data_IF_288827599709
#
_entry.id   IF_288827599709
#
_cell.length_a   1.000
_cell.length_b   1.000
_cell.length_c   1.000
_cell.angle_alpha   90.00
_cell.angle_beta   90.00
_cell.angle_gamma   90.00
#
_symmetry.space_group_name_H-M   'P 1'
#
loop_
_entity.id
_entity.type
_entity.pdbx_description
1 polymer ?
#
# COMPACT_ATOMS: atom_id res chain seq x y z
N UNK A 1 -19.22 -5.13 2.19
CA UNK A 1 -18.34 -4.46 1.09
C UNK A 1 -16.99 -5.09 1.03
N UNK A 2 -16.15 -4.89 2.27
CA UNK A 2 -15.10 -5.81 2.13
C UNK A 2 -15.31 -6.91 2.84
N UNK A 3 -16.03 -7.25 3.77
CA UNK A 3 -16.05 -8.91 5.03
C UNK A 3 -15.85 -9.84 3.79
N UNK A 4 -16.89 -9.79 2.60
CA UNK A 4 -17.11 -10.78 1.62
C UNK A 4 -16.12 -10.91 1.07
N UNK A 5 -15.48 -9.89 0.23
CA UNK A 5 -13.93 -10.11 -0.17
C UNK A 5 -12.43 -10.69 0.35
N UNK A 6 -13.12 -10.71 1.90
CA UNK A 6 -12.03 -10.81 2.86
C UNK A 6 -12.49 -12.60 2.94
N UNK A 7 -13.64 -12.90 3.22
CA UNK A 7 -13.73 -14.46 3.46
C UNK A 7 -13.55 -15.50 1.80
N UNK A 8 -13.57 -14.40 0.92
CA UNK A 8 -13.02 -15.68 -0.27
C UNK A 8 -11.65 -15.79 -0.65
N UNK A 9 -10.85 -15.17 0.26
CA UNK A 9 -9.19 -15.20 0.06
C UNK A 9 -9.35 -16.01 1.48
N UNK A 10 -9.61 -15.76 2.40
CA UNK A 10 -9.67 -16.64 3.91
C UNK A 10 -10.47 -18.48 3.07
N UNK A 11 -11.14 -18.38 2.80
CA UNK A 11 -11.78 -19.69 1.86
C UNK A 11 -10.15 -20.40 1.12
N UNK A 12 -10.00 -19.56 0.13
CA UNK A 12 -8.80 -20.06 -0.81
C UNK A 12 -7.60 -20.35 -0.11
N UNK A 13 -7.14 -19.91 1.05
CA UNK A 13 -6.00 -20.08 1.92
C UNK A 13 -6.46 -21.77 2.41
N UNK A 14 -7.56 -21.84 2.85
CA UNK A 14 -7.71 -22.85 4.23
C UNK A 14 -7.89 -24.05 3.01
N UNK A 15 -8.50 -23.92 1.68
CA UNK A 15 -8.03 -24.79 0.66
C UNK A 15 -6.61 -25.51 -0.07
N UNK A 16 -6.13 -24.21 0.35
CA UNK A 16 -4.42 -24.46 0.06
C UNK A 16 -4.03 -23.98 -1.23
N UNK A 17 -5.10 -23.03 -1.67
CA UNK A 17 -4.30 -22.23 -2.57
C UNK A 17 -3.46 -21.79 -2.86
N UNK A 18 -2.05 -22.49 -4.08
CA UNK A 18 -0.84 -21.84 -3.92
C UNK A 18 -0.56 -20.59 -4.09
N UNK A 19 -1.52 -19.59 -5.01
CA UNK A 19 -1.25 -18.68 -4.84
C UNK A 19 -1.48 -17.67 -3.87
N UNK A 20 -2.68 -18.05 -3.12
CA UNK A 20 -3.28 -17.20 -1.97
C UNK A 20 -2.16 -17.27 -1.12
N UNK A 21 -1.30 -18.84 -0.83
CA UNK A 21 -0.08 -19.39 0.34
C UNK A 21 1.38 -18.44 -0.19
N UNK A 22 1.31 -18.43 -1.40
CA UNK A 22 2.50 -17.36 -1.83
C UNK A 22 2.49 -16.13 -1.85
N UNK A 23 1.28 -15.70 -1.82
CA UNK A 23 0.93 -13.90 -1.16
C UNK A 23 1.23 -13.97 0.11
N UNK A 24 0.75 -14.66 0.80
CA UNK A 24 0.80 -14.89 1.97
C UNK A 24 2.47 -14.49 2.46
N UNK A 25 2.83 -15.87 2.21
CA UNK A 25 5.05 -15.49 2.15
C UNK A 25 5.53 -14.45 1.78
N UNK A 26 5.16 -13.51 0.60
CA UNK A 26 5.62 -12.64 0.23
C UNK A 26 5.05 -11.51 1.10
N UNK A 27 3.46 -10.92 1.23
CA UNK A 27 3.48 -9.97 2.59
C UNK A 27 4.26 -10.28 3.80
N UNK A 28 4.64 -11.14 3.82
CA UNK A 28 5.59 -11.49 5.79
C UNK A 28 6.80 -11.23 5.10
N UNK A 29 7.24 -11.54 3.86
CA UNK A 29 8.74 -11.23 3.58
C UNK A 29 8.85 -9.65 3.34
N UNK A 30 8.07 -8.92 2.46
CA UNK A 30 7.94 -7.41 2.29
C UNK A 30 7.48 -6.34 3.78
N UNK A 31 6.85 -7.06 4.84
CA UNK A 31 6.76 -6.37 6.21
C UNK A 31 8.18 -6.69 6.75
N UNK A 32 8.54 -7.72 6.84
CA UNK A 32 10.05 -8.26 7.28
C UNK A 32 10.88 -7.18 6.86
N UNK A 33 11.45 -6.97 5.53
CA UNK A 33 12.25 -6.08 4.94
C UNK A 33 11.83 -4.85 5.33
N UNK A 34 10.54 -4.18 5.15
CA UNK A 34 10.51 -2.88 5.53
C UNK A 34 11.00 -2.82 6.70
N UNK A 35 10.50 -3.68 7.78
CA UNK A 35 11.00 -3.17 9.54
C UNK A 35 13.02 -3.36 9.25
N UNK A 36 13.35 -3.87 8.75
CA UNK A 36 14.98 -4.09 8.83
C UNK A 36 15.31 -2.60 8.25
N UNK A 37 14.82 -2.07 7.27
CA UNK A 37 14.84 -1.00 6.75
C UNK A 37 14.93 -0.10 7.56
N UNK A 38 13.73 0.06 7.98
CA UNK A 38 13.04 1.26 8.98
C UNK A 38 14.33 1.08 10.36
N UNK A 39 14.28 -0.15 11.33
CA UNK A 39 14.77 -0.50 12.41
C UNK A 39 16.63 -0.04 11.96
N UNK A 40 17.03 -0.13 10.93
CA UNK A 40 18.41 0.57 10.12
C UNK A 40 18.78 1.45 9.98
N UNK A 41 17.74 2.27 10.05
CA UNK A 41 17.36 4.03 9.63
C UNK A 41 17.61 4.52 7.89
N UNK A 42 17.04 3.56 7.62
CA UNK A 42 16.89 3.39 6.26
C UNK A 42 15.69 3.57 5.35
N UNK A 43 14.75 4.16 6.65
CA UNK A 43 13.11 4.02 6.55
C UNK A 43 12.91 4.52 5.02
N UNK A 44 13.92 5.63 4.29
CA UNK A 44 13.49 6.30 3.29
C UNK A 44 13.37 5.30 1.67
N UNK A 45 13.80 3.97 2.25
CA UNK A 45 14.42 3.07 1.19
C UNK A 45 13.26 1.92 0.98
N UNK A 46 12.37 2.10 2.02
CA UNK A 46 10.64 1.35 1.76
C UNK A 46 10.02 1.57 0.83
N UNK A 47 10.16 2.47 -0.18
CA UNK A 47 9.23 2.58 -0.84
C UNK A 47 8.31 1.34 -2.10
N UNK A 48 9.51 0.81 -2.81
CA UNK A 48 9.26 -0.10 -3.68
C UNK A 48 9.13 -1.15 -2.89
N UNK A 49 8.84 -1.83 -1.77
CA UNK A 49 8.15 -2.98 -0.63
C UNK A 49 6.79 -2.30 -0.47
N UNK A 50 6.36 -1.06 -0.60
CA UNK A 50 5.01 -0.89 -0.79
C UNK A 50 4.49 -1.08 -1.84
N UNK A 51 5.05 -0.96 -3.07
CA UNK A 51 4.67 -0.80 -4.28
C UNK A 51 3.98 -2.45 -4.54
N UNK A 52 5.32 -3.23 -4.09
CA UNK A 52 4.95 -5.21 -4.16
C UNK A 52 4.13 -5.31 -3.32
N UNK A 53 3.97 -4.99 -2.40
CA UNK A 53 2.74 -5.28 -1.27
C UNK A 53 1.63 -4.69 -2.06
N UNK A 54 1.20 -3.72 -2.86
CA UNK A 54 -0.01 -3.34 -3.43
C UNK A 54 -0.01 -4.13 -4.33
N UNK A 55 0.71 -4.12 -5.56
CA UNK A 55 0.38 -5.12 -7.12
C UNK A 55 0.55 -6.74 -6.10
N UNK A 56 0.92 -6.92 -5.64
CA UNK A 56 0.62 -8.60 -4.59
C UNK A 56 -0.72 -8.83 -4.46
N UNK A 57 -1.25 -7.59 -3.50
CA UNK A 57 -2.48 -7.77 -2.86
C UNK A 57 -3.74 -7.65 -4.56
N UNK A 58 -2.73 -6.55 -5.15
CA UNK A 58 -4.30 -6.95 -6.67
C UNK A 58 -4.31 -8.62 -7.32
N UNK A 59 -3.33 -8.78 -7.00
CA UNK A 59 -2.94 -10.29 -7.57
C UNK A 59 -4.34 -11.25 -6.92
N UNK A 60 -4.66 -11.05 -5.50
CA UNK A 60 -5.19 -12.43 -5.09
C UNK A 60 -6.82 -11.79 -4.45
N UNK A 61 -6.65 -10.02 -4.82
CA UNK A 61 -8.22 -9.73 -4.33
C UNK A 61 -8.60 -8.70 -5.78
N UNK A 62 -10.23 -8.93 -5.96
CA UNK A 62 -10.68 -7.91 -6.78
C UNK A 62 -10.50 -6.43 -6.24
N UNK A 63 -9.98 -5.87 -6.34
CA UNK A 63 -10.11 -4.53 -6.12
C UNK A 63 -10.86 -3.45 -6.51
N UNK A 64 -11.69 -2.05 -5.68
CA UNK A 64 -12.23 -1.15 -5.92
C UNK A 64 -11.83 -0.61 -6.66
N UNK A 65 -12.27 -0.14 -7.93
CA UNK A 65 -11.23 0.91 -8.94
C UNK A 65 -10.90 2.10 -8.48
N UNK A 66 -11.30 2.77 -7.59
CA UNK A 66 -11.11 4.06 -6.95
C UNK A 66 -9.77 3.76 -5.98
N UNK A 67 -9.58 2.37 -5.30
CA UNK A 67 -8.87 2.32 -4.63
C UNK A 67 -7.18 1.55 -5.26
N UNK A 68 -7.57 1.71 -6.64
CA UNK A 68 -6.47 1.29 -7.50
C UNK A 68 -6.19 2.68 -8.14
N UNK A 69 -6.87 3.61 -8.30
CA UNK A 69 -6.86 5.13 -8.72
C UNK A 69 -6.46 5.84 -7.31
N UNK A 70 -6.06 6.00 -6.66
CA UNK A 70 -5.31 6.47 -5.11
C UNK A 70 -3.80 6.22 -5.70
N UNK A 71 -3.64 4.62 -5.57
CA UNK A 71 -2.55 4.63 -5.33
C UNK A 71 -1.84 4.84 -6.97
N UNK A 72 -2.54 4.88 -8.21
CA UNK A 72 -1.95 5.22 -9.36
C UNK A 72 -1.92 6.57 -9.34
N UNK A 73 -2.03 7.63 -8.64
CA UNK A 73 -2.01 9.01 -8.64
C UNK A 73 -0.90 9.38 -7.90
N UNK A 74 -0.62 8.61 -6.78
CA UNK A 74 0.61 8.53 -5.77
C UNK A 74 2.15 8.53 -6.10
N UNK A 75 2.06 7.13 -7.69
CA UNK A 75 2.38 7.05 -8.73
C UNK A 75 2.71 7.89 -10.05
N UNK A 76 2.11 8.48 -10.25
CA UNK A 76 1.86 9.67 -11.26
C UNK A 76 3.11 11.03 -10.94
N UNK A 77 2.80 10.74 -9.34
CA UNK A 77 3.93 12.16 -9.15
C UNK A 77 5.55 11.58 -8.60
N UNK A 78 5.51 10.01 -8.72
CA UNK A 78 6.51 9.54 -7.96
C UNK A 78 6.84 8.94 -6.80
N UNK A 79 5.28 9.30 -5.86
CA UNK A 79 5.79 8.68 -4.65
C UNK A 79 5.31 6.93 -5.02
N UNK A 80 5.38 6.48 -3.30
CA UNK A 80 5.60 5.64 -3.49
C UNK A 80 4.00 4.60 -2.87
N UNK A 81 3.45 4.07 -2.89
CA UNK A 81 2.11 3.92 -2.07
C UNK A 81 1.70 2.42 -2.17
N UNK A 82 0.76 1.66 -0.96
CA UNK A 82 -0.20 1.14 -1.05
C UNK A 82 -1.28 1.27 -0.29
N UNK A 83 -2.15 0.10 -0.12
CA UNK A 83 -3.59 0.37 0.70
C UNK A 83 -3.17 0.39 2.34
N UNK A 84 -3.89 1.42 3.12
CA UNK A 84 -3.54 1.27 4.22
C UNK A 84 -4.76 0.82 4.83
N UNK A 85 -5.39 -0.66 4.19
CA UNK A 85 -6.23 -1.30 5.19
C UNK A 85 -7.01 -2.48 3.99
N UNK A 86 -8.81 -2.17 4.61
CA UNK A 86 -9.58 -3.03 3.09
C UNK A 86 -9.94 -1.87 2.33
N UNK A 87 -9.50 -1.02 2.21
CA UNK A 87 -9.78 0.07 1.17
C UNK A 87 -10.26 1.54 1.63
N UNK A 88 -10.48 2.56 1.18
CA UNK A 88 -10.52 4.29 1.51
C UNK A 88 -9.48 4.61 2.05
N UNK A 89 -8.15 4.33 2.24
CA UNK A 89 -7.16 5.09 2.56
C UNK A 89 -5.77 4.61 1.74
N UNK A 90 -5.01 5.12 1.80
CA UNK A 90 -3.53 4.54 1.24
C UNK A 90 -2.14 5.42 2.21
N UNK A 91 -1.43 4.64 2.40
CA UNK A 91 0.03 5.09 2.97
C UNK A 91 1.21 5.12 2.16
N UNK A 92 1.95 5.62 1.40
CA UNK A 92 2.69 5.82 1.06
C UNK A 92 4.22 6.75 1.83
N UNK A 93 5.35 6.86 0.80
CA UNK A 93 6.38 7.58 0.89
C UNK A 93 6.51 8.42 0.06
N UNK A 94 7.31 9.73 0.16
CA UNK A 94 7.14 10.63 -0.93
C UNK A 94 8.83 11.09 -0.71
N UNK A 95 9.36 11.69 -1.57
CA UNK A 95 11.15 12.05 -1.58
C UNK A 95 11.69 14.05 -0.83
N UNK A 96 10.66 14.23 -1.32
CA UNK A 96 10.58 15.91 -0.75
C UNK A 96 9.36 16.82 -0.93
N UNK A 97 9.50 17.90 -0.69
CA UNK A 97 8.05 19.06 -0.41
C UNK A 97 7.59 19.60 -1.78
N UNK A 98 8.44 19.50 -2.92
CA UNK A 98 7.78 19.53 -4.29
C UNK A 98 6.86 18.61 -4.79
N UNK A 99 7.68 17.53 -4.70
CA UNK A 99 6.67 15.77 -4.71
C UNK A 99 5.36 15.75 -3.78
N UNK A 100 5.62 16.52 -2.83
CA UNK A 100 4.03 16.45 -1.44
C UNK A 100 3.06 17.41 -2.56
N UNK A 101 3.77 18.95 -2.99
CA UNK A 101 2.67 19.39 -3.62
C UNK A 101 2.33 19.10 -4.53
N UNK A 102 2.65 18.11 -5.82
CA UNK A 102 2.07 17.69 -6.74
C UNK A 102 1.24 16.52 -6.39
N UNK A 103 1.59 15.29 -5.04
CA UNK A 103 0.65 14.44 -4.76
C UNK A 103 -1.02 14.95 -3.67
N UNK A 104 -0.43 16.08 -3.17
CA UNK A 104 -2.31 16.79 -2.93
C UNK A 104 -2.43 17.25 -3.81
N UNK A 105 -2.08 17.85 -4.99
CA UNK A 105 -2.99 18.30 -6.13
C UNK A 105 -3.53 17.04 -7.10
N UNK A 106 -2.76 15.86 -7.24
CA UNK A 106 -3.27 14.67 -7.95
C UNK A 106 -4.06 13.86 -6.82
N UNK A 107 -4.33 13.36 -6.01
CA UNK A 107 -5.03 13.21 -4.96
C UNK A 107 -6.83 14.19 -5.35
N UNK A 108 -6.17 15.23 -5.51
CA UNK A 108 -8.09 16.01 -5.60
C UNK A 108 -8.71 15.41 -6.70
N UNK A 109 -8.15 14.94 -7.73
CA UNK A 109 -8.50 14.44 -8.90
C UNK A 109 -9.14 12.96 -8.90
N UNK A 110 -9.27 12.55 -7.80
CA UNK A 110 -9.71 11.06 -7.05
C UNK A 110 -10.78 11.51 -5.89
N UNK A 111 -10.66 12.69 -5.25
CA UNK A 111 -11.70 13.57 -4.76
C UNK A 111 -10.95 12.67 -2.83
N UNK A 112 -9.44 12.57 -2.75
CA UNK A 112 -8.94 12.11 -1.69
C UNK A 112 -8.15 13.19 -1.00
N UNK A 113 -8.13 13.52 0.47
CA UNK A 113 -7.01 14.09 1.00
C UNK A 113 -5.83 13.72 1.52
N UNK A 114 -4.70 14.49 1.56
CA UNK A 114 -3.69 14.16 2.19
C UNK A 114 -2.99 14.87 3.33
N UNK A 115 -3.06 14.07 3.80
CA UNK A 115 -2.69 14.09 5.40
C UNK A 115 -0.77 13.49 5.93
N UNK A 116 -0.09 14.76 6.06
CA UNK A 116 1.19 14.78 6.61
C UNK A 116 1.41 14.26 7.80
N UNK A 117 1.37 13.06 8.36
CA UNK A 117 1.54 12.58 9.79
C UNK A 117 2.89 13.19 10.35
N UNK A 118 2.07 13.80 11.78
CA UNK A 118 3.85 14.09 12.34
C UNK A 118 3.58 12.99 13.61
N UNK A 119 4.36 12.57 13.82
CA UNK A 119 5.14 11.77 14.81
C UNK A 119 5.89 12.72 15.98
N UNK A 120 5.59 12.48 16.95
CA UNK A 120 6.59 12.78 18.58
C UNK A 120 7.46 11.98 18.67
N UNK A 121 8.34 12.77 19.13
CA UNK A 121 9.22 12.20 19.71
C UNK A 121 9.37 12.26 21.13
N UNK A 122 8.96 10.42 21.52
CA UNK A 122 8.64 10.74 23.46
C UNK A 122 9.70 10.57 23.69
#
# INVERSE_FOLDING_TARGET
GSETIHQTVRERWLEGDREVVAAMKDFAGYAQAARDLIVAGRGREIGPLLDKNFERRCSIFKMDPLNVAMVNQARSVGAHAKLAGSGGAIVGIYEDDRMYTRLVKAMETVGAVVIKPQMEAD
#
